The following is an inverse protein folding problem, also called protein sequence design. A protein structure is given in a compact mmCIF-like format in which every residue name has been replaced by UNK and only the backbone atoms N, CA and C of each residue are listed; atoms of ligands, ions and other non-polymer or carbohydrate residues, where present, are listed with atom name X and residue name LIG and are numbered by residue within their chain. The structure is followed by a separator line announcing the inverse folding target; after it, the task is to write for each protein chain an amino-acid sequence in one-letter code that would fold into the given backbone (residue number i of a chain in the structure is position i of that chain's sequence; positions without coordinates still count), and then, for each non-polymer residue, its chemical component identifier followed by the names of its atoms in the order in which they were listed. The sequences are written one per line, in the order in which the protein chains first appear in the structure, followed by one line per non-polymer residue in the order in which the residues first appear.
data_IF_866733676556
#
_entry.id   IF_866733676556
#
_cell.length_a   1.000
_cell.length_b   1.000
_cell.length_c   1.000
_cell.angle_alpha   90.00
_cell.angle_beta   90.00
_cell.angle_gamma   90.00
#
_symmetry.space_group_name_H-M   'P 1'
#
loop_
_entity.id
_entity.type
_entity.pdbx_description
1 polymer ?
#
# COMPACT_ATOMS: atom_id res chain seq x y z
N UNK A 1 -5.02 32.38 -9.56
CA UNK A 1 -4.57 31.23 -9.67
C UNK A 1 -4.83 30.48 -8.19
N UNK A 2 -5.72 29.74 -8.81
CA UNK A 2 -6.49 29.14 -7.03
C UNK A 2 -5.83 27.71 -6.71
N UNK A 3 -4.96 27.45 -6.16
CA UNK A 3 -4.47 25.98 -5.47
C UNK A 3 -5.62 25.36 -5.09
N UNK A 4 -5.95 24.16 -5.95
CA UNK A 4 -7.05 22.93 -5.48
C UNK A 4 -6.56 22.11 -4.43
N UNK A 5 -7.01 22.19 -3.11
CA UNK A 5 -6.85 21.46 -1.79
C UNK A 5 -7.71 20.46 -2.12
N UNK A 6 -8.65 19.97 -3.02
CA UNK A 6 -9.85 19.21 -3.15
C UNK A 6 -9.60 17.72 -3.25
N UNK A 7 -8.49 17.93 -4.01
CA UNK A 7 -7.89 16.14 -4.75
C UNK A 7 -7.93 15.51 -3.93
N UNK A 8 -6.99 15.55 -2.95
CA UNK A 8 -6.27 14.78 -2.67
C UNK A 8 -6.98 13.81 -1.35
N UNK A 9 -7.62 15.15 -0.64
CA UNK A 9 -8.97 15.19 0.25
C UNK A 9 -10.14 14.70 -0.14
N UNK A 10 -10.73 14.35 -1.27
CA UNK A 10 -12.22 14.14 -1.82
C UNK A 10 -11.39 12.42 -2.48
N UNK A 11 -9.95 12.35 -2.95
CA UNK A 11 -9.83 10.99 -3.38
C UNK A 11 -9.50 10.16 -2.43
N UNK A 12 -8.75 10.50 -0.75
CA UNK A 12 -8.94 9.18 0.70
C UNK A 12 -10.35 9.42 0.65
N UNK A 13 -11.62 10.11 0.72
CA UNK A 13 -12.98 10.21 1.33
C UNK A 13 -13.28 9.30 0.28
N UNK A 14 -13.25 9.29 -1.26
CA UNK A 14 -14.04 8.49 -2.25
C UNK A 14 -13.49 7.07 -1.93
N UNK A 15 -12.05 6.67 -1.77
CA UNK A 15 -11.43 5.41 -1.29
C UNK A 15 -12.24 4.80 -0.13
N UNK A 16 -12.50 5.71 1.26
CA UNK A 16 -12.82 5.16 2.41
C UNK A 16 -14.62 4.70 2.34
N UNK A 17 -15.16 5.63 1.33
CA UNK A 17 -16.65 5.16 1.23
C UNK A 17 -17.13 4.39 0.27
N UNK A 18 -16.17 3.54 -0.41
CA UNK A 18 -16.57 2.60 -1.55
C UNK A 18 -16.60 1.33 -1.32
N UNK A 19 -17.45 0.31 -1.63
CA UNK A 19 -17.77 -1.42 -1.42
C UNK A 19 -16.37 -2.20 -1.33
N UNK A 20 -15.89 -1.54 -2.16
CA UNK A 20 -14.09 -2.49 -2.03
C UNK A 20 -13.21 -1.79 -0.20
N UNK A 21 -14.00 -0.93 0.36
CA UNK A 21 -13.34 -0.96 1.75
C UNK A 21 -13.73 -2.23 2.48
N UNK A 22 -14.46 -3.59 2.19
CA UNK A 22 -14.37 -4.56 2.54
C UNK A 22 -13.14 -4.99 2.06
N UNK A 23 -11.91 -4.62 3.10
CA UNK A 23 -10.52 -4.28 2.96
C UNK A 23 -10.48 -5.89 3.69
N UNK A 24 -9.11 -6.39 2.27
CA UNK A 24 -9.01 -7.47 2.85
C UNK A 24 -7.74 -6.78 3.55
N UNK A 25 -6.89 -8.32 5.01
CA UNK A 25 -6.24 -7.88 5.87
C UNK A 25 -4.80 -7.77 4.83
N UNK A 26 -4.62 -7.74 3.56
CA UNK A 26 -3.31 -7.39 2.93
C UNK A 26 -3.63 -5.46 2.84
N UNK A 27 -4.51 -4.73 2.85
CA UNK A 27 -4.40 -3.45 3.09
C UNK A 27 -4.11 -2.78 4.76
N UNK A 28 -4.22 -3.30 5.74
CA UNK A 28 -4.04 -3.19 6.73
C UNK A 28 -2.70 -3.24 7.02
N UNK A 29 -2.40 -4.49 5.98
CA UNK A 29 -0.48 -4.57 6.14
C UNK A 29 -0.04 -3.50 5.41
N UNK A 30 -0.41 -2.77 4.09
CA UNK A 30 -0.24 -1.71 3.30
C UNK A 30 0.17 -0.58 3.99
N UNK A 31 -1.09 -0.50 4.90
CA UNK A 31 -1.04 0.69 5.81
C UNK A 31 -0.17 0.69 6.91
N UNK A 32 0.46 -0.44 7.32
CA UNK A 32 1.69 -0.30 8.33
C UNK A 32 2.90 0.18 7.87
N UNK A 33 3.11 -0.30 6.67
CA UNK A 33 4.20 -0.23 5.37
C UNK A 33 4.23 1.04 5.37
N UNK A 34 3.59 1.76 4.86
CA UNK A 34 3.10 3.06 4.55
C UNK A 34 3.66 3.69 6.07
N UNK A 35 2.96 3.34 6.82
CA UNK A 35 3.57 4.09 8.03
C UNK A 35 4.81 4.07 8.30
N UNK A 36 4.98 3.09 8.43
CA UNK A 36 6.91 2.84 8.75
C UNK A 36 7.09 3.66 7.85
N UNK A 37 7.10 3.98 6.32
CA UNK A 37 7.78 4.48 5.94
C UNK A 37 7.75 6.28 6.28
N UNK A 38 6.31 6.35 5.93
CA UNK A 38 6.38 8.17 6.89
C UNK A 38 7.26 8.29 8.25
N UNK A 39 7.31 7.51 8.85
CA UNK A 39 7.92 7.50 10.24
C UNK A 39 9.52 7.45 10.17
N UNK A 40 10.09 6.78 8.79
CA UNK A 40 11.69 6.94 8.62
C UNK A 40 11.78 8.28 7.50
N UNK A 41 10.68 8.84 6.78
CA UNK A 41 10.89 9.98 6.29
C UNK A 41 11.35 9.37 4.66
N UNK A 42 10.96 8.03 4.49
CA UNK A 42 10.70 7.47 3.02
C UNK A 42 9.91 7.91 2.11
N UNK A 43 10.03 7.99 0.91
CA UNK A 43 9.42 8.52 0.36
C UNK A 43 8.69 7.13 0.08
N UNK A 44 6.98 7.22 -0.09
CA UNK A 44 5.76 6.38 -0.47
C UNK A 44 5.80 6.01 -1.93
N UNK A 45 6.66 5.78 -2.82
CA UNK A 45 6.69 5.54 -4.48
C UNK A 45 6.56 3.92 -4.51
N UNK A 46 5.46 3.84 -4.79
CA UNK A 46 5.00 2.57 -5.47
C UNK A 46 6.24 1.14 -5.89
N UNK A 47 7.64 1.56 -5.93
CA UNK A 47 8.84 1.11 -6.52
C UNK A 47 9.55 0.95 -4.84
N UNK A 48 9.55 1.78 -3.87
CA UNK A 48 10.17 1.92 -2.62
C UNK A 48 8.84 1.48 -1.98
N UNK A 49 7.47 1.14 -2.07
CA UNK A 49 6.63 0.18 -1.64
C UNK A 49 6.63 -1.04 -1.60
N UNK A 50 6.99 -1.56 -2.84
CA UNK A 50 7.48 -2.82 -3.40
C UNK A 50 8.85 -3.67 -3.00
N UNK A 51 9.68 -2.76 -3.05
CA UNK A 51 11.04 -2.99 -2.24
C UNK A 51 11.21 -3.40 -1.09
N UNK A 52 10.22 -2.96 0.18
CA UNK A 52 10.02 -2.62 1.47
C UNK A 52 9.01 -3.70 1.58
N UNK A 53 7.93 -4.55 0.63
CA UNK A 53 7.43 -5.96 0.64
C UNK A 53 8.45 -6.89 0.33
N UNK A 54 9.11 -6.72 -0.66
CA UNK A 54 10.08 -7.65 -0.60
C UNK A 54 10.98 -8.01 0.13
N UNK A 55 11.74 -7.07 0.84
CA UNK A 55 12.36 -7.33 1.69
C UNK A 55 11.71 -7.65 3.07
N UNK A 56 10.43 -7.55 3.48
CA UNK A 56 9.92 -8.07 4.72
C UNK A 56 9.72 -9.30 4.26
N UNK A 57 9.58 -10.32 2.82
CA UNK A 57 9.62 -11.39 2.58
C UNK A 57 10.35 -12.12 2.61
N UNK A 58 12.02 -11.93 2.40
CA UNK A 58 13.23 -12.68 2.89
C UNK A 58 13.51 -12.93 4.56
N UNK A 59 12.55 -11.62 5.30
CA UNK A 59 13.11 -11.73 6.52
C UNK A 59 12.12 -12.80 7.21
N UNK A 60 10.47 -12.50 7.28
CA UNK A 60 9.29 -13.27 7.67
C UNK A 60 9.72 -14.77 7.50
N UNK A 61 9.10 -15.28 8.78
CA UNK A 61 9.28 -16.57 9.46
C UNK A 61 7.86 -17.45 8.99
N UNK A 62 7.01 -16.49 9.64
CA UNK A 62 5.51 -16.95 9.98
C UNK A 62 5.09 -16.99 8.63
N UNK A 63 4.52 -18.57 8.31
CA UNK A 63 4.12 -19.05 6.75
C UNK A 63 2.70 -18.20 6.64
N UNK A 64 1.55 -17.77 7.22
CA UNK A 64 0.48 -16.58 7.23
C UNK A 64 0.86 -15.63 6.83
N UNK A 65 1.51 -14.60 7.37
CA UNK A 65 2.50 -13.69 7.30
C UNK A 65 2.97 -13.60 5.46
N UNK A 66 4.08 -14.59 4.81
CA UNK A 66 4.72 -14.69 3.73
C UNK A 66 3.17 -14.89 2.92
N UNK A 67 2.44 -16.12 3.07
CA UNK A 67 1.07 -15.90 2.53
C UNK A 67 0.57 -14.35 1.77
N UNK A 68 -0.02 -13.50 2.95
CA UNK A 68 -0.30 -12.26 3.21
C UNK A 68 0.09 -11.07 2.39
N UNK A 69 1.99 -11.16 2.55
CA UNK A 69 2.76 -10.07 1.98
C UNK A 69 3.02 -10.78 0.55
N UNK A 70 3.01 -12.56 0.13
CA UNK A 70 3.32 -12.96 -1.06
C UNK A 70 1.66 -12.20 -1.71
N UNK A 71 0.65 -12.05 -1.34
CA UNK A 71 -0.54 -11.42 -2.03
C UNK A 71 -0.55 -10.16 -2.26
N UNK A 72 -0.32 -9.33 -1.36
CA UNK A 72 0.00 -8.31 -0.97
C UNK A 72 0.82 -7.61 -2.39
N UNK A 73 1.85 -8.38 -2.70
CA UNK A 73 2.74 -7.85 -3.46
C UNK A 73 2.42 -8.09 -5.30
N UNK A 74 1.60 -9.43 -5.45
CA UNK A 74 1.08 -8.86 -6.58
C UNK A 74 -0.06 -8.91 -6.76
N UNK A 75 -0.94 -8.07 -6.14
CA UNK A 75 -1.69 -7.09 -6.15
C UNK A 75 -1.17 -5.50 -6.75
N UNK A 76 -0.02 -5.73 -5.83
CA UNK A 76 0.83 -4.05 -5.97
C UNK A 76 1.56 -4.13 -7.07
N UNK A 77 1.86 -5.72 -8.26
CA UNK A 77 2.65 -5.47 -9.18
C UNK A 77 1.52 -5.31 -10.51
N UNK A 78 0.73 -6.18 -9.66
CA UNK A 78 -0.87 -6.24 -11.03
C UNK A 78 -1.63 -4.79 -11.46
N UNK A 79 -1.70 -4.09 -10.56
CA UNK A 79 -2.01 -2.84 -10.76
C UNK A 79 -1.44 -1.66 -11.18
N UNK A 80 -0.07 -2.31 -11.80
CA UNK A 80 0.60 -1.30 -12.50
C UNK A 80 -0.38 -1.17 -14.08
N UNK A 81 -0.87 -0.41 -14.38
CA UNK A 81 -1.02 -0.45 -15.70
C UNK A 81 0.00 -0.22 -16.78
N UNK A 82 0.28 -1.47 -17.58
CA UNK A 82 1.12 -1.35 -18.53
C UNK A 82 1.01 0.00 -19.21
N UNK A 83 2.20 0.59 -19.36
CA UNK A 83 2.31 1.76 -19.60
C UNK A 83 3.24 1.84 -21.08
#
# INVERSE_FOLDING_TARGET
MRTAPDSASRAIRDYFSSPNWRTPPESDLLAVILREMMEAGEPATNKAIIARVIDRLKVEGDEMQLQRYGTLLTQLIGTQPEG
#
